data_IF_102754271291
#
_entry.id   IF_102754271291
#
_cell.length_a   1.000
_cell.length_b   1.000
_cell.length_c   1.000
_cell.angle_alpha   90.00
_cell.angle_beta   90.00
_cell.angle_gamma   90.00
#
_symmetry.space_group_name_H-M   'P 1'
#
loop_
_entity.id
_entity.type
_entity.pdbx_description
1 polymer ?
#
# COMPACT_ATOMS: atom_id res chain seq x y z
N UNK A 1 -41.53 13.46 17.87
CA UNK A 1 -40.21 13.02 18.40
C UNK A 1 -39.36 11.87 17.97
N UNK A 2 -40.09 10.59 17.47
CA UNK A 2 -39.36 10.08 16.35
C UNK A 2 -38.78 10.09 15.16
N UNK A 3 -39.36 11.26 14.38
CA UNK A 3 -38.40 11.70 13.37
C UNK A 3 -37.25 12.72 13.69
N UNK A 4 -37.06 13.33 14.96
CA UNK A 4 -35.71 13.73 15.28
C UNK A 4 -34.89 12.78 15.33
N UNK A 5 -35.04 11.61 16.44
CA UNK A 5 -34.02 10.89 16.59
C UNK A 5 -33.68 9.85 15.59
N UNK A 6 -34.67 9.60 14.50
CA UNK A 6 -34.28 8.82 13.08
C UNK A 6 -33.11 9.63 12.24
N UNK A 7 -33.24 11.04 12.13
CA UNK A 7 -32.76 12.16 11.80
C UNK A 7 -31.34 12.11 12.69
N UNK A 8 -31.23 11.84 13.76
CA UNK A 8 -29.65 12.13 14.54
C UNK A 8 -29.05 10.61 14.46
N UNK A 9 -29.66 9.44 14.45
CA UNK A 9 -29.24 8.45 13.90
C UNK A 9 -28.46 8.03 12.70
N UNK A 10 -28.79 8.87 11.81
CA UNK A 10 -28.24 8.44 10.30
C UNK A 10 -27.32 9.49 10.23
N UNK A 11 -27.45 10.78 10.83
CA UNK A 11 -26.50 11.71 11.08
C UNK A 11 -25.10 10.72 11.37
N UNK A 12 -25.48 10.48 12.68
CA UNK A 12 -24.17 9.43 13.71
C UNK A 12 -23.44 8.49 12.82
N UNK A 13 -24.60 7.82 12.58
CA UNK A 13 -24.06 6.90 11.47
C UNK A 13 -22.85 7.12 10.46
N UNK A 14 -23.65 8.65 9.49
CA UNK A 14 -22.32 9.17 8.52
C UNK A 14 -21.50 9.51 9.05
N UNK A 15 -21.62 10.25 9.58
CA UNK A 15 -20.03 10.60 10.75
C UNK A 15 -19.26 9.62 11.65
N UNK A 16 -19.55 8.42 11.56
CA UNK A 16 -19.13 7.19 11.88
C UNK A 16 -18.32 6.51 10.67
N UNK A 17 -19.32 6.37 9.93
CA UNK A 17 -18.56 5.95 8.37
C UNK A 17 -17.32 6.69 7.88
N UNK A 18 -17.75 7.87 7.91
CA UNK A 18 -16.79 9.06 7.14
C UNK A 18 -15.07 8.41 8.06
N UNK A 19 -15.22 8.46 9.50
CA UNK A 19 -14.38 8.16 10.36
C UNK A 19 -13.77 7.12 9.90
N UNK A 20 -14.21 5.88 9.80
CA UNK A 20 -13.69 5.09 9.21
C UNK A 20 -12.81 4.89 8.10
N UNK A 21 -13.46 5.77 7.21
CA UNK A 21 -12.69 5.83 5.76
C UNK A 21 -11.76 6.89 5.68
N UNK A 22 -12.03 7.71 6.51
CA UNK A 22 -10.23 8.19 7.15
C UNK A 22 -9.15 7.67 7.89
N UNK A 23 -9.76 6.71 8.72
CA UNK A 23 -8.58 6.01 9.72
C UNK A 23 -7.96 5.17 8.91
N UNK A 24 -9.06 4.17 7.66
CA UNK A 24 -8.12 3.01 6.68
C UNK A 24 -7.20 4.10 5.46
N UNK A 25 -7.65 5.36 4.99
CA UNK A 25 -6.51 6.20 4.19
C UNK A 25 -5.64 6.16 4.86
N UNK A 26 -5.26 6.38 6.17
CA UNK A 26 -4.17 6.98 6.89
C UNK A 26 -3.16 5.25 6.82
N UNK A 27 -3.87 4.78 7.84
CA UNK A 27 -3.61 3.17 7.26
C UNK A 27 -3.10 2.50 6.09
N UNK A 28 -3.29 2.94 4.63
CA UNK A 28 -2.66 2.94 3.67
C UNK A 28 -1.36 3.55 3.31
N UNK A 29 -1.98 4.72 3.76
CA UNK A 29 -0.14 6.08 3.67
C UNK A 29 0.65 5.48 4.48
N UNK A 30 0.50 5.29 5.58
CA UNK A 30 1.18 4.29 6.14
C UNK A 30 2.05 3.44 5.74
N UNK A 31 1.44 2.03 5.45
CA UNK A 31 2.11 1.29 4.64
C UNK A 31 2.79 1.36 3.66
N UNK A 32 2.82 2.32 2.93
CA UNK A 32 4.06 2.78 1.84
C UNK A 32 4.63 3.69 2.22
N UNK A 33 4.73 4.08 3.60
CA UNK A 33 5.79 5.37 4.00
C UNK A 33 6.97 4.69 3.68
N UNK A 34 7.87 5.71 3.28
CA UNK A 34 9.83 5.64 3.37
C UNK A 34 10.09 6.66 3.65
N UNK A 35 11.13 6.34 4.18
CA UNK A 35 12.61 7.47 5.01
C UNK A 35 13.74 6.90 3.68
N UNK A 36 14.13 6.12 3.52
CA UNK A 36 14.89 5.35 2.11
C UNK A 36 14.51 4.12 1.70
N UNK A 37 15.03 4.16 0.44
CA UNK A 37 15.19 3.18 -0.55
C UNK A 37 14.95 1.68 0.09
N UNK A 38 15.61 1.81 1.33
CA UNK A 38 15.59 0.04 1.86
C UNK A 38 14.97 -0.19 3.02
N UNK A 39 14.14 0.86 3.08
CA UNK A 39 12.49 0.52 3.90
C UNK A 39 11.33 -0.27 3.05
N UNK A 40 11.65 0.44 1.15
CA UNK A 40 10.84 -0.45 0.53
C UNK A 40 10.20 -1.92 0.49
N UNK A 41 10.10 -2.49 0.46
CA UNK A 41 9.83 -3.95 -0.02
C UNK A 41 8.65 -4.23 -0.73
N UNK A 42 8.78 -5.56 -1.51
CA UNK A 42 7.44 -6.08 -2.49
C UNK A 42 6.66 -6.35 -1.34
N UNK A 43 5.18 -5.81 -1.56
CA UNK A 43 3.84 -6.15 -1.03
C UNK A 43 3.51 -7.50 -1.24
N UNK A 44 3.95 -7.94 -2.11
CA UNK A 44 3.64 -9.53 -2.26
C UNK A 44 4.84 -10.21 -2.58
N UNK A 45 4.67 -11.79 -2.58
CA UNK A 45 6.00 -12.73 -2.65
C UNK A 45 6.26 -12.70 -3.89
N UNK A 46 5.64 -12.87 -5.09
CA UNK A 46 6.12 -13.18 -6.26
C UNK A 46 5.34 -11.95 -7.12
N UNK A 47 5.97 -11.53 -7.99
CA UNK A 47 5.46 -10.57 -9.28
C UNK A 47 5.16 -9.51 -8.64
N UNK A 48 5.90 -8.59 -7.76
CA UNK A 48 5.38 -7.65 -7.30
C UNK A 48 4.88 -6.09 -8.01
N UNK A 49 3.55 -5.86 -8.56
CA UNK A 49 3.13 -4.62 -8.63
C UNK A 49 3.15 -3.54 -7.40
N UNK A 50 3.12 -4.03 -6.29
CA UNK A 50 3.02 -2.66 -5.35
C UNK A 50 4.24 -2.98 -4.14
N UNK A 51 4.53 -1.92 -4.04
CA UNK A 51 5.82 -2.01 -2.15
C UNK A 51 5.00 -1.35 -0.54
N UNK A 52 5.20 -1.95 0.17
CA UNK A 52 5.14 -1.57 1.39
C UNK A 52 6.47 -1.10 2.19
N UNK A 53 6.55 -0.48 3.07
CA UNK A 53 7.04 -0.29 4.33
C UNK A 53 7.34 -1.82 4.70
N UNK A 54 8.68 -2.12 4.96
CA UNK A 54 9.37 -3.26 5.38
C UNK A 54 8.60 -3.51 6.63
N UNK A 55 8.11 -2.78 7.19
CA UNK A 55 7.41 -2.82 8.86
C UNK A 55 6.05 -3.93 8.49
N UNK A 56 5.82 -3.90 7.54
CA UNK A 56 4.98 -4.35 6.94
C UNK A 56 4.85 -5.60 5.49
N UNK A 57 5.94 -6.14 6.16
CA UNK A 57 6.18 -7.10 4.72
C UNK A 57 5.81 -8.42 4.92
N UNK A 58 4.90 -8.85 3.93
CA UNK A 58 4.52 -10.20 3.51
C UNK A 58 5.47 -11.23 4.44
N UNK A 59 5.12 -12.51 5.02
CA UNK A 59 5.66 -13.29 4.89
C UNK A 59 5.87 -14.38 3.85
N UNK A 60 6.91 -14.50 3.26
CA UNK A 60 7.13 -15.25 1.92
C UNK A 60 7.67 -16.91 2.52
N UNK A 61 7.91 -17.32 3.38
CA UNK A 61 8.38 -18.31 3.95
C UNK A 61 7.36 -19.86 3.17
N UNK A 62 7.58 -20.72 2.52
CA UNK A 62 7.29 -21.56 1.73
C UNK A 62 6.71 -21.14 0.31
N UNK A 63 6.51 -19.85 0.05
CA UNK A 63 6.16 -19.65 -1.30
C UNK A 63 7.24 -20.06 -2.48
N UNK A 64 6.10 -20.59 -3.39
CA UNK A 64 7.01 -21.23 -4.95
C UNK A 64 6.55 -19.47 -5.97
N UNK A 65 7.72 -19.20 -6.17
CA UNK A 65 7.63 -18.16 -7.70
C UNK A 65 7.60 -19.29 -8.73
N UNK A 66 6.72 -18.29 -9.68
CA UNK A 66 7.05 -18.69 -11.33
C UNK A 66 8.22 -18.09 -11.94
N UNK A 67 9.34 -18.86 -12.64
CA UNK A 67 10.04 -17.81 -13.36
C UNK A 67 9.71 -17.01 -14.90
N UNK A 68 8.38 -16.78 -14.62
CA UNK A 68 8.06 -15.82 -15.68
C UNK A 68 8.21 -14.14 -15.13
N UNK A 69 8.44 -13.61 -16.17
CA UNK A 69 8.76 -12.03 -15.98
C UNK A 69 7.04 -10.88 -16.40
N UNK A 70 6.91 -11.21 -15.41
CA UNK A 70 5.20 -10.62 -15.30
C UNK A 70 4.54 -8.99 -14.61
N UNK A 71 5.76 -9.33 -13.48
CA UNK A 71 5.62 -8.01 -12.81
C UNK A 71 6.59 -7.12 -13.25
N UNK A 72 6.41 -5.61 -12.38
CA UNK A 72 7.04 -4.39 -12.98
C UNK A 72 8.44 -4.07 -12.52
N UNK A 73 9.31 -5.15 -11.24
CA UNK A 73 9.99 -5.38 -10.77
C UNK A 73 10.99 -6.75 -11.25
N UNK A 74 10.50 -7.51 -11.98
CA UNK A 74 10.84 -8.40 -12.72
C UNK A 74 11.75 -8.03 -13.79
N UNK A 75 13.34 -8.99 -13.75
CA UNK A 75 13.73 -9.42 -14.59
C UNK A 75 14.45 -7.88 -15.01
N UNK A 76 14.91 -7.31 -14.22
CA UNK A 76 15.42 -5.60 -13.91
C UNK A 76 14.37 -4.63 -14.83
N UNK A 77 13.34 -4.66 -15.18
CA UNK A 77 12.64 -4.24 -15.38
C UNK A 77 12.04 -2.62 -15.09
N UNK A 78 12.52 -2.96 -13.31
CA UNK A 78 11.98 -2.09 -12.43
C UNK A 78 13.29 -1.36 -10.94
N UNK A 79 13.18 -0.83 -10.77
CA UNK A 79 13.42 -0.60 -9.28
C UNK A 79 13.02 -0.18 -8.17
N UNK A 80 12.82 -0.32 -7.06
CA UNK A 80 12.44 0.02 -5.55
C UNK A 80 12.98 1.10 -5.41
N UNK A 81 12.12 2.21 -5.13
CA UNK A 81 12.69 3.80 -5.13
C UNK A 81 11.70 4.26 -3.67
N UNK A 82 11.96 5.16 -2.95
CA UNK A 82 11.63 5.80 -1.95
C UNK A 82 11.62 7.32 -2.24
N UNK A 83 10.60 7.91 -3.22
CA UNK A 83 10.32 8.93 -3.46
C UNK A 83 9.26 10.05 -2.86
N UNK A 84 9.21 11.19 -2.20
CA UNK A 84 7.85 11.95 -2.14
C UNK A 84 8.01 11.41 -0.41
N UNK A 85 8.90 10.10 0.48
CA UNK A 85 8.26 9.47 1.16
C UNK A 85 7.49 8.55 1.16
N UNK A 86 7.03 8.04 0.04
CA UNK A 86 6.58 6.63 -0.22
C UNK A 86 7.16 5.74 -1.37
N UNK A 87 7.04 4.43 -1.09
CA UNK A 87 7.49 3.47 -1.94
C UNK A 87 7.22 3.06 -3.52
N UNK A 88 7.63 3.72 -4.08
CA UNK A 88 7.25 3.65 -5.75
C UNK A 88 8.29 2.42 -6.48
N UNK A 89 8.03 2.07 -7.69
CA UNK A 89 8.60 1.48 -8.41
C UNK A 89 9.13 2.18 -9.44
N UNK A 90 10.09 2.59 -9.87
CA UNK A 90 10.64 3.22 -11.35
C UNK A 90 11.17 2.15 -12.41
N UNK A 91 11.07 2.77 -13.56
CA UNK A 91 11.99 2.06 -14.60
C UNK A 91 13.29 1.89 -14.30
N UNK A 92 14.24 0.89 -15.07
CA UNK A 92 15.06 0.66 -14.59
C UNK A 92 16.24 1.14 -15.50
N UNK A 93 15.76 1.93 -16.37
CA UNK A 93 16.32 2.60 -17.23
C UNK A 93 16.55 4.12 -17.31
N UNK A 94 15.65 4.68 -15.94
CA UNK A 94 15.93 6.06 -15.48
C UNK A 94 16.65 6.22 -14.33
N UNK A 95 17.50 5.18 -13.92
CA UNK A 95 18.96 5.57 -13.28
C UNK A 95 19.86 6.05 -13.90
N UNK A 96 19.57 7.25 -14.09
CA UNK A 96 21.34 7.95 -14.83
C UNK A 96 22.38 8.65 -13.38
#
# INVERSE_FOLDING_TARGET
>A
MANRILVLVIMAAGIILLIWIAVLSVRQAERRYCQSDSDCIPATCCHPAELVNRKYAPDCTGELCTEACIGPLDCRRGEIRCIDSRCRIIPANVSG
#
